data_IF_479448743281
#
_entry.id   IF_479448743281
#
_cell.length_a   1.000
_cell.length_b   1.000
_cell.length_c   1.000
_cell.angle_alpha   90.00
_cell.angle_beta   90.00
_cell.angle_gamma   90.00
#
_symmetry.space_group_name_H-M   'P 1'
#
loop_
_entity.id
_entity.type
_entity.pdbx_description
1 polymer ?
#
# COMPACT_ATOMS: atom_id res chain seq x y z
N UNK A 1 -5.11 -8.11 1.80
CA UNK A 1 -3.48 -7.42 1.92
C UNK A 1 -3.20 -7.71 3.77
N UNK A 2 -4.11 -6.77 4.69
CA UNK A 2 -3.65 -7.29 5.90
C UNK A 2 -3.33 -8.71 6.71
N UNK A 3 -4.20 -9.79 6.10
CA UNK A 3 -4.51 -10.84 6.51
C UNK A 3 -3.51 -11.51 5.52
N UNK A 4 -3.00 -11.25 4.88
CA UNK A 4 -1.88 -11.60 4.00
C UNK A 4 -0.56 -11.42 4.81
N UNK A 5 -0.39 -9.96 5.10
CA UNK A 5 0.83 -10.00 5.69
C UNK A 5 0.88 -10.86 7.29
N UNK A 6 -0.05 -10.73 7.52
CA UNK A 6 0.07 -11.75 8.97
C UNK A 6 0.27 -13.23 8.67
N UNK A 7 -0.26 -13.78 7.80
CA UNK A 7 0.33 -15.45 7.41
C UNK A 7 1.71 -14.74 6.38
N UNK A 8 2.39 -14.23 5.94
CA UNK A 8 3.93 -13.89 6.06
C UNK A 8 4.58 -13.88 7.23
N UNK A 9 4.21 -13.34 8.37
CA UNK A 9 4.77 -12.62 9.62
C UNK A 9 4.37 -14.44 10.44
N UNK A 10 3.80 -15.30 9.72
CA UNK A 10 3.62 -16.21 10.72
C UNK A 10 2.84 -16.65 12.09
N UNK A 11 1.78 -14.88 11.85
CA UNK A 11 0.72 -15.51 13.06
C UNK A 11 -0.69 -15.57 12.37
N UNK A 12 -1.01 -15.89 11.29
CA UNK A 12 -2.00 -16.82 10.95
C UNK A 12 -1.58 -17.87 9.95
N UNK A 13 -1.46 -18.60 9.75
CA UNK A 13 -1.40 -20.02 8.70
C UNK A 13 -2.26 -19.67 7.40
N UNK A 14 -1.58 -19.35 6.89
CA UNK A 14 -2.20 -18.56 5.38
C UNK A 14 -2.89 -19.67 3.94
N UNK A 15 -2.78 -21.00 4.88
CA UNK A 15 -3.00 -22.52 3.93
C UNK A 15 -4.60 -22.97 4.44
N UNK A 16 -4.84 -22.60 5.90
CA UNK A 16 -6.08 -22.59 6.36
C UNK A 16 -6.94 -21.42 6.16
N UNK A 17 -8.15 -22.17 5.10
CA UNK A 17 -8.68 -21.10 4.45
C UNK A 17 -9.63 -20.30 5.92
N UNK A 18 -10.21 -21.63 6.78
CA UNK A 18 -11.01 -20.74 7.73
C UNK A 18 -10.39 -20.03 8.89
N UNK A 19 -9.28 -20.31 8.99
CA UNK A 19 -8.09 -18.79 9.71
C UNK A 19 -8.11 -17.60 9.22
N UNK A 20 -7.54 -17.59 7.32
CA UNK A 20 -7.56 -16.50 6.85
C UNK A 20 -8.98 -15.67 6.64
N UNK A 21 -10.13 -16.68 6.37
CA UNK A 21 -11.33 -15.49 6.46
C UNK A 21 -11.68 -15.33 7.75
N UNK A 22 -11.33 -16.13 8.85
CA UNK A 22 -11.86 -15.42 10.26
C UNK A 22 -11.18 -14.08 10.43
N UNK A 23 -9.91 -14.15 9.88
CA UNK A 23 -8.93 -12.88 9.80
C UNK A 23 -9.56 -11.60 9.15
N UNK A 24 -9.73 -12.55 7.98
CA UNK A 24 -10.81 -11.01 6.66
C UNK A 24 -11.98 -10.59 7.68
N UNK A 25 -12.64 -11.70 8.00
CA UNK A 25 -14.24 -11.20 8.67
C UNK A 25 -13.38 -9.84 10.35
N UNK A 26 -13.04 -10.39 10.43
CA UNK A 26 -12.62 -9.14 11.96
C UNK A 26 -11.65 -7.83 11.57
N UNK A 27 -10.81 -8.13 10.33
CA UNK A 27 -9.87 -6.88 10.37
C UNK A 27 -10.90 -6.14 9.66
N UNK A 28 -11.97 -6.98 9.06
CA UNK A 28 -12.68 -5.60 8.22
C UNK A 28 -13.81 -4.96 8.89
N UNK A 29 -14.01 -5.77 10.20
CA UNK A 29 -15.09 -5.00 11.03
C UNK A 29 -14.26 -3.88 11.82
N UNK A 30 -12.63 -4.66 12.61
CA UNK A 30 -12.35 -3.61 13.38
C UNK A 30 -11.50 -2.45 12.52
N UNK A 31 -11.24 -2.22 11.83
CA UNK A 31 -10.74 -0.89 10.78
C UNK A 31 -12.03 0.07 10.66
N UNK A 32 -13.25 -0.45 10.02
CA UNK A 32 -13.56 0.86 10.51
C UNK A 32 -14.54 1.33 11.71
N UNK A 33 -14.24 0.30 12.25
CA UNK A 33 -14.30 0.81 14.16
C UNK A 33 -13.13 1.57 14.55
N UNK A 34 -12.40 1.35 14.18
CA UNK A 34 -11.05 2.19 14.43
C UNK A 34 -11.18 3.57 13.68
N UNK A 35 -11.35 3.66 12.77
CA UNK A 35 -11.27 5.10 11.95
C UNK A 35 -12.92 5.81 12.45
N UNK A 36 -13.68 5.26 12.88
CA UNK A 36 -14.78 5.64 13.50
C UNK A 36 -14.71 6.87 14.57
N UNK A 37 -14.25 5.91 15.36
CA UNK A 37 -13.62 5.83 16.50
C UNK A 37 -12.75 7.18 16.91
N UNK A 38 -11.43 7.15 16.10
CA UNK A 38 -10.66 8.58 15.92
C UNK A 38 -11.34 9.75 14.76
N UNK A 39 -12.72 9.82 14.31
CA UNK A 39 -13.12 10.39 13.63
C UNK A 39 -13.86 11.32 14.40
N UNK A 40 -14.74 10.96 15.93
CA UNK A 40 -15.42 11.36 16.84
C UNK A 40 -14.25 11.90 17.42
N UNK A 41 -13.28 11.63 17.98
CA UNK A 41 -11.89 12.34 19.06
C UNK A 41 -11.26 13.17 18.57
N UNK A 42 -10.82 13.35 17.18
CA UNK A 42 -9.96 14.00 16.56
C UNK A 42 -10.86 15.37 15.84
N UNK A 43 -12.07 15.37 15.44
CA UNK A 43 -13.14 16.16 14.75
C UNK A 43 -13.25 16.88 13.73
N UNK A 44 -11.55 16.59 12.97
CA UNK A 44 -11.44 17.38 11.78
C UNK A 44 -10.99 16.60 10.91
N UNK A 45 -12.13 16.03 9.96
CA UNK A 45 -12.42 15.53 8.63
C UNK A 45 -10.90 15.81 7.80
N UNK A 46 -10.83 16.72 7.22
CA UNK A 46 -9.62 17.52 6.46
C UNK A 46 -7.94 17.01 6.96
N UNK A 47 -7.90 16.97 8.31
CA UNK A 47 -6.37 16.78 8.54
C UNK A 47 -6.25 14.97 8.81
N UNK A 48 -7.47 13.95 8.69
CA UNK A 48 -7.53 12.49 8.76
C UNK A 48 -7.34 12.05 7.09
N UNK A 49 -8.24 13.04 6.75
CA UNK A 49 -7.53 12.69 5.34
C UNK A 49 -6.03 12.93 4.55
N UNK A 50 -5.40 14.02 5.17
CA UNK A 50 -4.17 14.31 5.00
C UNK A 50 -3.52 13.11 4.90
N UNK A 51 -3.12 12.63 6.66
CA UNK A 51 -3.02 11.89 6.98
C UNK A 51 -2.98 10.32 6.42
N UNK A 52 -4.05 10.09 6.01
CA UNK A 52 -4.38 8.72 5.35
C UNK A 52 -3.59 9.06 3.65
N UNK A 53 -3.85 10.47 3.52
CA UNK A 53 -2.89 10.08 1.59
C UNK A 53 -1.36 9.96 2.42
N UNK A 54 -0.92 10.76 2.65
CA UNK A 54 0.30 10.75 3.08
C UNK A 54 1.02 9.15 3.64
N UNK A 55 0.06 8.63 4.58
CA UNK A 55 0.56 6.81 4.37
C UNK A 55 0.29 6.43 3.19
N UNK A 56 -0.33 6.63 2.44
CA UNK A 56 -0.72 5.86 1.62
C UNK A 56 0.79 6.44 0.31
N UNK A 57 1.00 7.09 0.03
CA UNK A 57 2.34 8.06 -0.36
C UNK A 57 3.05 6.66 -0.05
N UNK A 58 3.81 6.58 1.01
CA UNK A 58 4.78 6.07 1.65
C UNK A 58 4.66 4.45 1.03
N UNK A 59 3.38 3.89 1.13
CA UNK A 59 3.36 2.77 0.50
C UNK A 59 3.10 2.29 -0.86
N UNK A 60 2.90 3.29 -1.47
CA UNK A 60 3.22 3.76 -3.26
C UNK A 60 4.66 3.60 -3.43
N UNK A 61 5.25 4.08 -2.66
CA UNK A 61 7.17 4.10 -2.78
C UNK A 61 7.86 2.46 -2.86
N UNK A 62 6.96 1.76 -1.27
CA UNK A 62 7.36 0.19 -1.21
C UNK A 62 6.94 -0.09 -2.41
N UNK A 63 5.90 0.06 -3.12
CA UNK A 63 5.33 -0.99 -4.03
C UNK A 63 5.83 -0.46 -5.62
N UNK A 64 6.25 0.72 -5.76
CA UNK A 64 7.60 1.04 -6.47
C UNK A 64 8.89 0.08 -7.03
N UNK A 65 9.27 0.17 -5.40
CA UNK A 65 10.53 -0.86 -5.26
C UNK A 65 10.33 -2.04 -5.25
N UNK A 66 9.28 -2.48 -4.76
CA UNK A 66 9.02 -4.18 -5.00
C UNK A 66 8.79 -4.13 -6.43
N UNK A 67 7.82 -3.56 -7.35
CA UNK A 67 7.63 -4.08 -8.41
C UNK A 67 8.96 -3.72 -10.11
N UNK A 68 10.25 -2.96 -9.36
CA UNK A 68 11.63 -2.72 -9.55
C UNK A 68 11.94 -4.11 -9.46
N UNK A 69 11.67 -4.91 -8.18
CA UNK A 69 12.51 -5.92 -7.95
C UNK A 69 11.84 -7.09 -8.53
N UNK A 70 10.67 -6.72 -8.94
CA UNK A 70 9.81 -7.96 -9.54
C UNK A 70 10.24 -7.77 -11.14
N UNK A 71 10.34 -6.68 -11.56
CA UNK A 71 10.60 -6.63 -12.98
C UNK A 71 12.03 -7.14 -13.30
N UNK A 72 12.73 -7.06 -13.24
CA UNK A 72 14.40 -6.62 -13.33
C UNK A 72 14.70 -8.44 -12.45
N UNK A 73 14.65 -8.71 -11.20
CA UNK A 73 15.11 -10.08 -10.49
C UNK A 73 14.50 -11.42 -10.37
N UNK A 74 13.10 -10.92 -10.31
CA UNK A 74 11.99 -11.80 -10.09
C UNK A 74 11.75 -12.89 -10.85
N UNK A 75 11.33 -11.59 -12.12
CA UNK A 75 10.67 -12.57 -13.25
C UNK A 75 11.11 -13.16 -14.35
N UNK A 76 10.64 -14.28 -14.62
CA UNK A 76 11.66 -15.27 -15.58
C UNK A 76 11.36 -14.88 -17.02
N UNK A 77 12.45 -15.04 -17.59
CA UNK A 77 12.58 -14.84 -19.24
C UNK A 77 11.26 -14.91 -20.19
N UNK A 78 10.99 -15.99 -19.53
CA UNK A 78 9.76 -16.18 -20.64
C UNK A 78 8.51 -15.76 -20.24
N UNK A 79 8.28 -14.74 -19.51
CA UNK A 79 7.23 -13.98 -18.77
C UNK A 79 7.31 -12.54 -18.93
N UNK A 80 8.77 -12.21 -19.63
CA UNK A 80 8.65 -10.69 -20.15
C UNK A 80 7.84 -10.13 -20.94
N UNK A 81 7.39 -8.97 -19.49
CA UNK A 81 6.34 -8.16 -20.50
C UNK A 81 6.89 -7.12 -21.74
N UNK A 82 5.82 -6.90 -23.04
CA UNK A 82 6.19 -6.06 -23.52
C UNK A 82 7.17 -4.82 -23.52
N UNK A 83 7.83 -3.92 -24.67
CA UNK A 83 8.12 -2.84 -24.26
C UNK A 83 7.02 -1.60 -23.89
N UNK A 84 6.16 -1.24 -24.34
CA UNK A 84 4.93 -0.55 -24.40
C UNK A 84 4.62 -0.70 -22.90
N UNK A 85 4.80 -2.00 -21.80
CA UNK A 85 4.52 -2.00 -20.48
C UNK A 85 5.46 -1.50 -19.67
N UNK A 86 7.06 -1.22 -20.11
CA UNK A 86 8.03 -0.84 -19.40
C UNK A 86 7.86 0.40 -19.96
N UNK A 87 7.54 1.12 -20.52
CA UNK A 87 6.89 2.49 -20.83
C UNK A 87 5.99 3.05 -19.77
N UNK A 88 5.14 2.14 -19.70
CA UNK A 88 3.57 2.69 -18.73
C UNK A 88 4.61 2.79 -17.15
N UNK A 89 5.06 1.46 -16.76
CA UNK A 89 6.20 1.01 -15.29
C UNK A 89 6.54 2.44 -15.39
N UNK A 90 7.23 2.55 -16.05
CA UNK A 90 8.24 3.71 -15.93
C UNK A 90 7.89 4.73 -15.55
N UNK A 91 7.01 5.41 -16.50
CA UNK A 91 5.95 6.37 -16.18
C UNK A 91 5.60 6.82 -15.35
N UNK A 92 4.43 5.84 -14.25
CA UNK A 92 4.26 5.38 -13.08
C UNK A 92 4.86 5.69 -12.57
N UNK A 93 6.23 5.12 -12.34
CA UNK A 93 7.49 5.30 -11.18
C UNK A 93 7.74 7.09 -11.36
N UNK A 94 7.85 7.59 -12.28
CA UNK A 94 8.14 9.05 -12.33
C UNK A 94 6.92 9.86 -12.00
N UNK A 95 5.52 9.24 -12.20
CA UNK A 95 4.76 10.16 -11.47
C UNK A 95 4.85 9.96 -9.82
N UNK A 96 4.60 8.79 -9.29
CA UNK A 96 4.50 8.20 -8.16
C UNK A 96 5.76 9.29 -7.31
N UNK A 97 6.64 9.52 -8.11
CA UNK A 97 8.29 9.65 -7.28
C UNK A 97 8.37 10.98 -7.29
N UNK A 98 7.32 11.82 -8.36
CA UNK A 98 7.22 12.93 -8.70
C UNK A 98 6.17 13.45 -7.46
N UNK A 99 4.83 12.70 -7.09
CA UNK A 99 4.13 13.44 -6.81
C UNK A 99 4.93 13.02 -4.79
N UNK A 100 5.75 11.99 -4.26
CA UNK A 100 6.06 11.61 -3.37
C UNK A 100 7.37 13.00 -2.93
N UNK A 101 8.12 13.46 -4.08
CA UNK A 101 8.62 14.68 -3.81
C UNK A 101 8.00 16.00 -3.50
N UNK A 102 6.87 16.34 -4.34
CA UNK A 102 5.90 17.39 -4.03
C UNK A 102 5.55 17.21 -2.76
N UNK A 103 4.58 16.51 -1.77
CA UNK A 103 3.82 16.17 -1.03
C UNK A 103 4.90 16.18 0.37
N UNK A 104 6.19 15.45 0.19
CA UNK A 104 7.17 15.80 0.82
C UNK A 104 7.54 17.26 1.29
N UNK A 105 7.91 18.29 0.30
CA UNK A 105 8.08 19.92 0.16
C UNK A 105 7.14 19.97 0.67
N UNK A 106 5.82 19.92 0.38
CA UNK A 106 4.41 20.92 0.56
C UNK A 106 4.97 20.84 2.20
N UNK A 107 4.76 18.85 3.38
CA UNK A 107 4.54 19.16 4.53
C UNK A 107 5.81 19.40 5.22
N UNK A 108 7.06 19.91 4.87
CA UNK A 108 8.24 19.54 5.48
C UNK A 108 8.90 21.08 5.25
N UNK A 109 8.13 21.87 4.37
CA UNK A 109 9.22 23.42 4.16
C UNK A 109 8.29 24.51 4.23
N UNK A 110 6.74 23.94 4.27
CA UNK A 110 5.47 24.92 4.68
C UNK A 110 4.87 24.46 6.20
#
# INVERSE_FOLDING_TARGET
LFSDAFGRFGWIDFNDERQRRKSIAILSIIFPIIWSILYFQIGKPGFMVIIGGALTMIILLIVVFAAIIMRYKWLPQELRPSRAFDLALWLSIVAIVAAGIVSAVKYFVV
#
